data_IF_433432798300
#
_entry.id   IF_433432798300
#
_cell.length_a   1.000
_cell.length_b   1.000
_cell.length_c   1.000
_cell.angle_alpha   90.00
_cell.angle_beta   90.00
_cell.angle_gamma   90.00
#
_symmetry.space_group_name_H-M   'P 1'
#
loop_
_entity.id
_entity.type
_entity.pdbx_description
1 polymer ?
#
# COMPACT_ATOMS: atom_id res chain seq x y z
N UNK A 1 0.85 -3.60 44.37
CA UNK A 1 1.81 -2.79 44.60
C UNK A 1 1.81 -2.77 42.71
N UNK A 2 1.17 -1.64 42.22
CA UNK A 2 1.03 -1.74 41.05
C UNK A 2 2.25 -1.46 39.87
N UNK A 3 2.72 -2.48 39.48
CA UNK A 3 3.83 -1.72 38.15
C UNK A 3 3.35 -1.50 37.45
N UNK A 4 3.24 -0.74 37.42
CA UNK A 4 3.00 0.68 35.88
C UNK A 4 4.61 0.54 34.75
N UNK A 5 4.69 -0.78 34.16
CA UNK A 5 5.49 -0.63 32.86
C UNK A 5 5.05 0.19 32.10
N UNK A 6 5.44 1.52 31.71
CA UNK A 6 5.05 2.13 30.69
C UNK A 6 6.12 1.18 29.87
N UNK A 7 5.28 0.63 29.07
CA UNK A 7 6.00 0.56 27.75
C UNK A 7 5.14 1.23 26.87
N UNK A 8 5.36 2.65 26.99
CA UNK A 8 5.98 3.24 25.81
C UNK A 8 6.75 2.50 25.08
N UNK A 9 6.03 2.38 23.56
CA UNK A 9 7.70 2.17 22.56
C UNK A 9 8.50 3.95 22.56
N UNK A 10 9.48 3.67 23.22
CA UNK A 10 10.71 5.11 23.52
C UNK A 10 10.87 5.27 22.29
N UNK A 11 10.32 7.05 21.99
CA UNK A 11 10.98 7.57 20.67
C UNK A 11 12.07 7.36 20.92
N UNK A 12 12.78 6.14 20.26
CA UNK A 12 14.44 6.30 20.38
C UNK A 12 15.14 7.79 19.57
N UNK A 13 15.50 8.55 20.26
CA UNK A 13 16.18 9.70 19.30
C UNK A 13 16.51 9.57 17.80
N UNK A 14 15.72 9.63 17.55
CA UNK A 14 16.13 9.44 15.37
C UNK A 14 18.01 9.87 15.23
N UNK A 15 18.94 8.81 15.70
CA UNK A 15 20.08 9.74 15.30
C UNK A 15 20.43 10.04 14.10
N UNK A 16 21.01 11.64 13.82
CA UNK A 16 21.39 11.98 12.80
C UNK A 16 21.51 11.73 11.91
N UNK A 17 22.51 10.41 11.75
CA UNK A 17 22.76 9.31 10.68
C UNK A 17 21.53 8.89 9.50
N UNK A 18 20.30 8.45 10.29
CA UNK A 18 19.57 7.84 10.23
C UNK A 18 18.23 8.69 8.98
N UNK A 19 17.99 10.06 10.22
CA UNK A 19 17.66 11.32 9.21
C UNK A 19 18.52 11.71 7.92
N UNK A 20 19.38 11.40 7.52
CA UNK A 20 20.10 11.55 6.81
C UNK A 20 19.51 11.16 5.35
N UNK A 21 19.98 9.15 5.88
CA UNK A 21 19.63 8.11 5.11
C UNK A 21 18.47 8.21 4.64
N UNK A 22 17.27 8.31 5.28
CA UNK A 22 16.09 8.31 4.97
C UNK A 22 15.60 9.59 3.83
N UNK A 23 16.35 11.09 4.31
CA UNK A 23 16.25 11.66 3.44
C UNK A 23 16.84 11.43 2.23
N UNK A 24 18.14 11.02 1.52
CA UNK A 24 18.77 10.22 0.58
C UNK A 24 17.95 9.47 0.01
N UNK A 25 16.94 8.62 0.38
CA UNK A 25 15.95 7.64 0.53
C UNK A 25 14.52 8.57 -0.62
N UNK A 26 14.47 9.00 0.37
CA UNK A 26 13.13 10.00 0.20
C UNK A 26 13.49 10.69 -1.46
N UNK A 27 14.41 11.11 -1.28
CA UNK A 27 14.96 12.05 -2.53
C UNK A 27 15.08 11.33 -3.74
N UNK A 28 16.01 10.20 -3.46
CA UNK A 28 15.61 8.84 -4.67
C UNK A 28 14.36 8.69 -5.15
N UNK A 29 13.18 8.15 -3.97
CA UNK A 29 11.79 8.02 -4.93
C UNK A 29 11.17 9.03 -4.93
N UNK A 30 11.08 10.55 -5.37
CA UNK A 30 10.48 11.55 -5.77
C UNK A 30 11.76 11.79 -6.89
N UNK A 31 12.90 11.68 -7.11
CA UNK A 31 13.37 11.47 -8.32
C UNK A 31 13.08 10.40 -9.43
N UNK A 32 12.44 9.17 -8.87
CA UNK A 32 12.03 7.57 -9.74
C UNK A 32 10.88 8.39 -10.11
N UNK A 33 9.58 9.15 -9.23
CA UNK A 33 8.73 9.77 -9.58
C UNK A 33 8.83 10.44 -10.59
N UNK A 34 9.83 11.89 -10.17
CA UNK A 34 9.50 12.61 -11.00
C UNK A 34 9.81 12.36 -12.99
N UNK A 35 10.45 11.02 -12.63
CA UNK A 35 11.15 10.90 -14.16
C UNK A 35 10.29 10.02 -14.97
N UNK A 36 9.46 9.95 -14.67
CA UNK A 36 7.61 9.99 -15.10
C UNK A 36 6.98 10.41 -15.06
N UNK A 37 6.69 11.23 -14.11
CA UNK A 37 5.41 11.97 -13.91
C UNK A 37 5.08 13.26 -15.07
N UNK A 38 3.78 12.85 -15.41
CA UNK A 38 3.26 13.80 -16.02
C UNK A 38 3.79 13.67 -17.83
N UNK A 39 4.55 12.48 -17.89
CA UNK A 39 4.92 11.68 -19.53
C UNK A 39 3.56 11.20 -20.10
N UNK A 40 2.72 11.12 -19.74
CA UNK A 40 1.78 10.85 -20.13
C UNK A 40 0.05 11.68 -19.98
N UNK A 41 -0.81 11.63 -21.20
CA UNK A 41 -1.66 12.15 -20.63
C UNK A 41 -3.07 11.28 -19.89
N UNK A 42 -3.31 11.88 -18.53
CA UNK A 42 -4.03 10.92 -17.53
C UNK A 42 -4.68 9.48 -18.08
N UNK A 43 -4.39 8.40 -18.13
CA UNK A 43 -4.74 7.17 -18.21
C UNK A 43 -6.03 7.34 -17.58
N UNK A 44 -6.97 6.21 -18.36
CA UNK A 44 -8.21 5.86 -17.93
C UNK A 44 -8.74 6.24 -16.84
N UNK A 45 -8.42 5.39 -16.26
CA UNK A 45 -9.05 5.70 -14.61
C UNK A 45 -8.75 6.68 -13.88
N UNK A 46 -7.09 6.79 -14.21
CA UNK A 46 -7.01 8.86 -13.49
C UNK A 46 -7.31 9.83 -14.20
N UNK A 47 -8.01 9.75 -15.38
CA UNK A 47 -8.62 10.56 -15.87
C UNK A 47 -9.95 11.25 -15.55
N UNK A 48 -10.55 9.75 -15.78
CA UNK A 48 -11.66 9.68 -14.76
C UNK A 48 -11.88 9.90 -13.58
N UNK A 49 -10.86 10.07 -12.81
CA UNK A 49 -11.14 10.52 -11.36
C UNK A 49 -10.70 11.85 -11.35
N UNK A 50 -9.44 12.59 -11.87
CA UNK A 50 -9.74 13.89 -12.70
C UNK A 50 -10.73 14.34 -12.84
N UNK A 51 -11.56 13.95 -13.47
CA UNK A 51 -12.76 14.76 -14.16
C UNK A 51 -14.21 14.71 -12.56
N UNK A 52 -14.17 13.44 -11.62
CA UNK A 52 -15.07 13.71 -10.65
C UNK A 52 -14.40 14.67 -10.04
N UNK A 53 -13.12 14.58 -9.16
CA UNK A 53 -12.33 15.84 -8.94
C UNK A 53 -12.64 17.09 -9.14
N UNK A 54 -12.48 17.56 -10.53
CA UNK A 54 -12.78 18.72 -10.89
C UNK A 54 -13.85 19.27 -10.83
N UNK A 55 -14.89 17.99 -11.27
CA UNK A 55 -16.67 18.40 -10.98
C UNK A 55 -16.94 18.84 -9.70
N UNK A 56 -16.44 18.58 -8.38
CA UNK A 56 -16.40 18.77 -7.32
C UNK A 56 -15.17 20.32 -6.90
N UNK A 57 -14.46 20.39 -7.47
CA UNK A 57 -14.02 21.65 -7.44
C UNK A 57 -14.28 22.93 -8.01
N UNK A 58 -15.22 22.67 -9.09
CA UNK A 58 -16.39 23.18 -9.57
C UNK A 58 -17.79 23.48 -9.68
N UNK A 59 -18.28 22.48 -7.98
CA UNK A 59 -19.55 22.83 -6.87
C UNK A 59 -20.55 21.84 -7.36
N UNK A 60 -19.96 21.03 -7.97
CA UNK A 60 -20.75 19.71 -8.00
C UNK A 60 -20.38 18.57 -6.96
N UNK A 61 -20.42 19.06 -5.38
CA UNK A 61 -19.95 18.25 -4.32
C UNK A 61 -20.48 17.07 -4.35
N UNK A 62 -21.65 16.99 -4.90
CA UNK A 62 -22.49 15.74 -4.39
C UNK A 62 -22.39 14.58 -5.47
N UNK A 63 -21.45 15.22 -6.86
CA UNK A 63 -21.61 14.35 -7.77
C UNK A 63 -22.43 13.95 -8.34
N UNK A 64 -23.78 14.41 -8.90
CA UNK A 64 -25.05 14.01 -9.44
C UNK A 64 -24.97 14.69 -10.64
N UNK A 65 -24.38 15.26 -11.26
CA UNK A 65 -24.27 15.54 -12.82
C UNK A 65 -23.33 14.84 -13.34
N UNK A 66 -22.15 14.21 -13.07
CA UNK A 66 -21.33 13.51 -13.35
C UNK A 66 -21.78 11.64 -13.09
N UNK A 67 -21.99 10.93 -13.79
CA UNK A 67 -22.13 9.57 -13.30
C UNK A 67 -21.29 8.87 -13.13
N UNK A 68 -21.08 8.53 -11.65
CA UNK A 68 -21.26 7.67 -10.89
C UNK A 68 -19.37 6.92 -10.86
N UNK A 69 -18.73 6.94 -9.91
CA UNK A 69 -17.76 5.98 -9.65
C UNK A 69 -18.24 4.94 -9.33
N UNK A 70 -17.52 3.57 -9.20
CA UNK A 70 -17.76 2.43 -8.31
C UNK A 70 -16.64 2.46 -7.36
N UNK A 71 -15.80 3.41 -6.66
CA UNK A 71 -15.03 3.68 -5.70
C UNK A 71 -15.62 4.85 -5.06
N UNK A 72 -15.63 5.04 -3.92
CA UNK A 72 -16.44 5.70 -2.48
C UNK A 72 -15.23 7.44 -3.11
N UNK A 73 -15.81 8.49 -2.53
CA UNK A 73 -15.32 9.95 -3.08
C UNK A 73 -14.57 10.61 -2.41
N UNK A 74 -13.72 9.41 -1.16
CA UNK A 74 -12.92 10.54 -0.39
C UNK A 74 -11.39 10.85 -1.71
N UNK A 75 -10.93 10.22 -2.51
CA UNK A 75 -9.53 10.50 -3.09
C UNK A 75 -10.18 11.56 -4.26
N UNK A 76 -11.65 11.86 -5.07
CA UNK A 76 -11.94 12.74 -5.56
C UNK A 76 -11.98 14.35 -4.56
N UNK A 77 -12.49 14.81 -3.64
CA UNK A 77 -12.22 15.52 -2.57
C UNK A 77 -10.80 15.95 -2.94
N UNK A 78 -9.80 14.96 -2.10
CA UNK A 78 -8.32 15.22 -2.09
C UNK A 78 -8.20 15.57 -3.61
N UNK A 79 -8.75 15.38 -4.51
CA UNK A 79 -8.11 16.00 -5.87
C UNK A 79 -8.80 17.22 -6.07
N UNK A 80 -10.06 17.40 -5.96
CA UNK A 80 -10.80 18.62 -5.67
C UNK A 80 -9.80 19.38 -4.90
N UNK A 81 -9.62 19.55 -3.96
CA UNK A 81 -8.85 20.03 -3.28
C UNK A 81 -7.38 20.71 -4.10
N UNK A 82 -6.52 19.56 -4.03
CA UNK A 82 -5.60 20.02 -4.98
C UNK A 82 -5.99 21.51 -6.56
N UNK A 83 -6.81 20.94 -6.93
CA UNK A 83 -7.43 21.98 -7.97
C UNK A 83 -7.60 23.17 -7.42
N UNK A 84 -8.60 23.36 -6.54
CA UNK A 84 -9.16 24.82 -6.07
C UNK A 84 -7.70 25.52 -5.55
N UNK A 85 -6.95 24.76 -5.19
CA UNK A 85 -5.51 25.45 -4.53
C UNK A 85 -4.61 25.69 -5.52
N UNK A 86 -4.22 24.87 -6.64
CA UNK A 86 -3.00 25.21 -7.69
C UNK A 86 -3.83 25.25 -9.38
N UNK A 87 -4.88 25.18 -9.25
CA UNK A 87 -5.43 25.10 -10.58
C UNK A 87 -6.09 23.76 -11.21
N UNK A 88 -6.99 23.66 -12.31
CA UNK A 88 -7.01 22.40 -12.91
C UNK A 88 -5.83 21.85 -13.82
N UNK A 89 -5.24 20.97 -13.56
CA UNK A 89 -4.30 20.46 -14.87
C UNK A 89 -4.13 19.14 -14.60
N UNK A 90 -3.79 18.41 -15.46
CA UNK A 90 -3.44 16.94 -15.31
C UNK A 90 -2.35 16.59 -14.54
N UNK A 91 -1.17 17.13 -14.39
CA UNK A 91 -0.30 17.60 -13.15
C UNK A 91 -0.54 17.56 -11.93
N UNK A 92 -1.63 18.75 -11.69
CA UNK A 92 -2.17 18.87 -10.32
C UNK A 92 -2.98 17.53 -10.19
N UNK A 93 -3.63 16.60 -10.92
CA UNK A 93 -4.61 15.69 -10.92
C UNK A 93 -3.81 14.33 -10.09
N UNK A 94 -2.30 14.59 -10.56
CA UNK A 94 -1.20 13.17 -9.97
C UNK A 94 -1.07 13.77 -8.39
N UNK A 95 -0.79 14.85 -8.28
CA UNK A 95 -0.45 15.58 -6.60
C UNK A 95 -0.57 14.45 -5.76
N UNK A 96 -1.90 13.68 -5.52
CA UNK A 96 -2.66 13.38 -4.37
C UNK A 96 -2.07 11.78 -4.11
N UNK A 97 -1.56 11.48 -5.61
CA UNK A 97 -0.63 9.95 -5.34
C UNK A 97 0.33 9.87 -5.85
N UNK A 98 1.12 11.26 -6.15
CA UNK A 98 2.48 11.50 -5.72
C UNK A 98 2.62 11.87 -4.24
N UNK A 99 2.07 12.33 -3.30
CA UNK A 99 2.47 12.70 -2.16
C UNK A 99 1.75 11.52 -1.36
N UNK A 100 0.72 10.43 -1.64
CA UNK A 100 0.41 9.26 -1.23
C UNK A 100 1.92 8.45 -1.17
N UNK A 101 2.84 8.07 -2.20
CA UNK A 101 3.42 7.57 -2.28
C UNK A 101 5.05 8.25 -1.67
N UNK A 102 5.27 9.06 -1.42
CA UNK A 102 5.95 9.96 -0.88
C UNK A 102 6.15 9.67 0.64
N UNK A 103 4.88 9.50 0.94
CA UNK A 103 4.07 9.30 2.60
C UNK A 103 4.36 7.94 3.08
N UNK A 104 4.31 6.77 2.04
CA UNK A 104 4.38 5.47 1.81
C UNK A 104 5.87 4.75 2.14
N UNK A 105 7.04 5.89 1.42
CA UNK A 105 8.30 5.51 2.05
C UNK A 105 8.78 6.04 3.29
N UNK A 106 7.94 7.17 3.47
CA UNK A 106 8.31 7.09 5.45
C UNK A 106 7.62 6.69 6.08
N UNK A 107 6.17 5.82 5.83
CA UNK A 107 5.47 5.07 6.83
C UNK A 107 6.30 3.95 6.72
N UNK A 108 6.59 3.34 5.99
CA UNK A 108 7.22 2.08 6.03
C UNK A 108 8.21 1.88 6.37
N UNK A 109 9.38 3.15 6.70
CA UNK A 109 10.50 2.97 7.55
C UNK A 109 10.05 2.75 8.54
N UNK A 110 8.76 3.52 9.40
CA UNK A 110 8.45 3.71 10.78
C UNK A 110 7.77 1.64 11.38
N UNK A 111 7.33 1.14 10.12
CA UNK A 111 6.84 0.28 10.46
C UNK A 111 8.08 -0.94 10.63
N UNK A 112 9.09 -0.53 9.44
CA UNK A 112 10.17 -1.78 9.82
C UNK A 112 11.19 -1.40 10.89
N UNK A 113 10.96 0.20 11.48
CA UNK A 113 11.84 -0.04 12.39
C UNK A 113 11.10 -0.69 13.61
N UNK A 114 9.80 -0.20 14.12
CA UNK A 114 9.10 -0.35 15.50
C UNK A 114 8.94 -2.02 15.22
N UNK A 115 8.62 -2.76 14.01
CA UNK A 115 8.87 -4.27 14.29
C UNK A 115 10.17 -4.61 13.88
N UNK A 116 11.54 -4.22 14.32
CA UNK A 116 12.73 -4.56 14.13
C UNK A 116 13.98 -3.61 14.55
N UNK A 117 13.78 -2.97 13.77
CA UNK A 117 15.02 -1.57 13.76
C UNK A 117 15.35 -0.84 12.54
N UNK A 118 16.18 0.19 12.79
CA UNK A 118 16.38 1.32 11.82
C UNK A 118 17.09 0.66 10.63
N UNK A 119 17.59 0.02 10.20
CA UNK A 119 18.29 -0.93 9.30
C UNK A 119 16.98 -1.71 8.59
N UNK A 120 16.31 -2.20 9.12
CA UNK A 120 14.97 -3.30 8.09
C UNK A 120 14.05 -1.97 7.79
N UNK A 121 13.90 -0.95 8.55
CA UNK A 121 12.84 0.41 8.18
C UNK A 121 13.85 0.74 6.97
N UNK A 122 14.45 1.29 7.08
CA UNK A 122 15.36 1.88 5.91
C UNK A 122 15.64 0.57 4.60
N UNK A 123 16.05 -0.25 4.78
CA UNK A 123 15.93 -1.16 4.04
C UNK A 123 14.31 -1.00 3.03
N UNK A 124 13.61 -1.98 4.12
CA UNK A 124 12.16 -1.51 3.68
C UNK A 124 11.53 -0.02 2.70
N UNK A 125 12.26 0.92 3.26
CA UNK A 125 12.11 2.57 2.65
C UNK A 125 12.81 2.34 1.15
N UNK A 126 13.80 1.93 1.39
CA UNK A 126 14.57 1.92 0.11
C UNK A 126 14.14 0.57 -1.21
N UNK A 127 13.15 -0.13 -0.79
CA UNK A 127 12.88 -0.95 -1.65
C UNK A 127 11.31 -0.35 -2.48
N UNK A 128 10.63 0.18 -1.53
CA UNK A 128 9.75 0.71 -1.33
C UNK A 128 9.39 2.27 -2.35
N UNK A 129 10.61 3.10 -2.44
CA UNK A 129 11.45 4.22 -2.91
C UNK A 129 11.31 3.65 -4.44
N UNK A 130 12.18 2.40 -4.50
CA UNK A 130 12.38 2.23 -6.31
C UNK A 130 11.57 1.41 -6.82
N UNK A 131 10.40 0.57 -5.99
CA UNK A 131 9.80 -0.24 -6.98
C UNK A 131 9.16 0.32 -7.76
N UNK A 132 8.82 -0.20 -9.18
CA UNK A 132 8.44 0.20 -10.59
C UNK A 132 7.05 0.65 -10.34
N UNK A 133 6.01 -0.93 -9.47
CA UNK A 133 4.86 -0.32 -9.33
C UNK A 133 4.40 0.85 -8.70
N UNK A 134 5.48 1.13 -7.19
CA UNK A 134 4.63 2.03 -6.35
C UNK A 134 5.59 3.53 -6.72
N UNK A 135 6.46 3.59 -8.13
CA UNK A 135 6.64 4.83 -8.72
C UNK A 135 5.35 5.32 -9.54
N UNK A 136 4.86 4.50 -10.68
CA UNK A 136 3.96 4.32 -11.65
C UNK A 136 2.82 4.71 -10.88
N UNK A 137 2.18 4.12 -10.24
CA UNK A 137 1.17 4.08 -9.31
C UNK A 137 0.89 5.89 -8.88
N UNK A 138 2.29 6.59 -8.34
CA UNK A 138 2.58 7.50 -7.73
C UNK A 138 2.53 8.56 -8.66
N UNK A 139 3.00 8.50 -9.42
CA UNK A 139 3.14 9.29 -11.06
C UNK A 139 1.87 9.80 -11.80
N UNK A 140 0.73 8.73 -11.85
CA UNK A 140 0.15 8.70 -13.11
C UNK A 140 -1.70 8.54 -12.26
N UNK A 141 -1.50 9.16 -11.00
CA UNK A 141 -2.49 9.82 -10.39
C UNK A 141 -3.98 8.77 -10.05
N UNK A 142 -3.23 7.25 -10.01
CA UNK A 142 -4.17 6.60 -9.31
C UNK A 142 -4.41 6.63 -7.89
N UNK A 143 -5.16 6.16 -7.37
CA UNK A 143 -5.97 6.59 -5.97
C UNK A 143 -5.18 5.04 -5.08
N UNK A 144 -4.46 4.45 -6.24
CA UNK A 144 -3.22 3.04 -4.94
C UNK A 144 -2.47 3.63 -4.20
N UNK A 145 -1.96 4.79 -4.47
CA UNK A 145 -0.88 4.99 -3.72
C UNK A 145 -1.47 5.73 -2.31
N UNK A 146 -1.98 6.54 -2.50
CA UNK A 146 -2.61 6.90 -1.45
C UNK A 146 -3.11 6.76 -0.40
N UNK A 147 -4.10 5.90 -1.15
CA UNK A 147 -4.85 4.59 0.02
C UNK A 147 -3.58 3.76 0.54
N UNK A 148 -2.66 3.06 -0.44
CA UNK A 148 -2.00 2.31 0.85
C UNK A 148 -0.90 3.15 1.53
N UNK A 149 -1.05 4.12 1.21
CA UNK A 149 -0.10 5.08 2.63
C UNK A 149 -1.25 5.52 3.52
N UNK A 150 -2.49 5.83 3.65
CA UNK A 150 -3.44 5.87 4.52
C UNK A 150 -3.54 4.38 5.50
N UNK A 151 -3.68 3.01 4.73
CA UNK A 151 -3.67 1.83 5.11
C UNK A 151 -2.48 1.39 5.82
N UNK A 152 -1.35 1.48 5.57
CA UNK A 152 0.20 1.44 6.26
C UNK A 152 -0.04 2.28 7.34
N UNK A 153 -0.41 3.63 7.45
CA UNK A 153 -0.42 4.29 8.51
C UNK A 153 -1.10 4.11 9.70
N UNK A 154 -2.24 3.64 8.89
CA UNK A 154 -3.73 3.10 10.21
C UNK A 154 -3.59 2.21 10.69
N UNK A 155 -2.06 0.83 9.92
CA UNK A 155 -1.72 -0.61 10.74
C UNK A 155 -0.44 0.10 11.78
N UNK A 156 0.64 1.08 11.33
CA UNK A 156 1.33 1.90 12.40
C UNK A 156 0.60 2.15 13.67
N UNK A 157 -0.63 3.46 13.66
CA UNK A 157 -1.20 3.51 14.45
C UNK A 157 -1.79 2.47 15.67
N UNK A 158 -2.18 1.29 14.98
CA UNK A 158 -2.57 0.29 15.82
C UNK A 158 -1.71 -0.51 16.62
N UNK A 159 -0.41 -0.54 16.14
CA UNK A 159 0.72 -1.25 16.76
C UNK A 159 1.27 -0.60 17.88
N UNK A 160 0.71 1.17 17.66
CA UNK A 160 1.13 2.14 19.01
C UNK A 160 -0.64 2.23 19.66
N UNK A 161 -1.56 1.21 19.90
CA UNK A 161 -2.70 1.12 20.30
C UNK A 161 -3.40 3.07 20.49
N UNK A 162 -3.31 3.43 19.07
CA UNK A 162 -4.04 5.06 18.96
C UNK A 162 -5.27 4.17 18.47
N UNK A 163 -6.00 3.47 19.12
CA UNK A 163 -7.23 3.33 18.47
C UNK A 163 -8.27 4.21 17.36
N UNK A 164 -8.23 5.25 18.44
CA UNK A 164 -9.50 6.40 17.68
C UNK A 164 -8.62 6.62 16.56
N UNK A 165 -7.33 6.71 16.24
CA UNK A 165 -6.97 7.64 14.70
C UNK A 165 -6.79 6.10 13.49
N UNK A 166 -6.49 4.91 14.74
CA UNK A 166 -6.58 3.47 13.44
C UNK A 166 -8.10 3.53 12.91
N UNK A 167 -9.06 3.95 13.66
CA UNK A 167 -10.68 3.65 12.90
C UNK A 167 -10.43 4.96 11.90
N UNK A 168 -10.18 6.31 12.64
CA UNK A 168 -10.00 7.39 11.72
C UNK A 168 -9.64 6.66 10.31
N UNK A 169 -8.45 6.40 10.50
CA UNK A 169 -7.62 5.92 8.92
C UNK A 169 -8.23 4.65 8.35
N UNK A 170 -9.24 3.75 9.00
CA UNK A 170 -9.67 2.97 8.27
C UNK A 170 -11.00 3.39 7.67
N UNK A 171 -11.39 4.56 7.96
CA UNK A 171 -12.66 4.96 7.25
C UNK A 171 -12.07 5.72 6.42
N UNK A 172 -11.08 6.62 6.36
CA UNK A 172 -10.47 7.03 5.58
C UNK A 172 -10.47 6.38 4.36
N UNK A 173 -9.46 5.13 4.49
CA UNK A 173 -9.09 4.14 3.39
C UNK A 173 -10.32 3.78 2.82
N UNK A 174 -11.49 3.17 3.13
CA UNK A 174 -12.68 2.53 3.11
C UNK A 174 -13.60 4.02 2.54
N UNK A 175 -13.45 5.12 2.53
CA UNK A 175 -13.81 6.19 2.06
C UNK A 175 -13.22 6.82 0.88
N UNK A 176 -11.96 5.68 0.39
CA UNK A 176 -11.07 6.07 -0.84
C UNK A 176 -11.31 4.62 -1.61
N UNK A 177 -11.44 3.43 -0.84
CA UNK A 177 -11.38 2.28 -1.74
C UNK A 177 -11.75 1.06 -0.73
N UNK A 178 -12.45 0.50 -1.39
CA UNK A 178 -13.49 -0.75 -0.84
C UNK A 178 -12.20 -2.25 -0.67
N UNK A 179 -11.34 -2.24 -0.91
CA UNK A 179 -9.87 -3.13 -0.91
C UNK A 179 -9.86 -3.18 0.53
N UNK A 180 -10.42 -1.85 1.47
CA UNK A 180 -9.31 -2.05 2.88
C UNK A 180 -10.90 -3.30 3.41
N UNK A 181 -11.78 -3.43 3.16
CA UNK A 181 -11.83 -4.62 3.78
C UNK A 181 -11.66 -5.83 3.76
N UNK A 182 -10.71 -5.89 2.78
CA UNK A 182 -9.83 -7.22 2.50
C UNK A 182 -9.15 -7.58 3.95
N UNK A 183 -8.51 -6.57 4.10
CA UNK A 183 -7.83 -6.20 5.76
C UNK A 183 -8.22 -6.14 6.89
N UNK A 184 -9.71 -6.79 6.87
CA UNK A 184 -10.30 -6.80 8.34
C UNK A 184 -9.67 -7.68 8.85
N UNK A 185 -9.87 -9.49 8.46
CA UNK A 185 -9.02 -10.40 9.27
C UNK A 185 -7.64 -10.10 9.55
N UNK A 186 -6.56 -9.18 9.26
CA UNK A 186 -5.44 -8.91 9.40
C UNK A 186 -5.33 -7.82 10.54
N UNK A 187 -6.69 -7.11 10.43
CA UNK A 187 -6.54 -6.23 11.60
C UNK A 187 -7.08 -6.56 12.87
N UNK A 188 -8.00 -7.55 12.64
CA UNK A 188 -8.18 -8.75 14.10
C UNK A 188 -7.50 -9.21 14.65
N UNK A 189 -6.40 -9.87 13.52
CA UNK A 189 -4.69 -10.85 13.98
C UNK A 189 -4.49 -9.79 14.92
N UNK A 190 -4.57 -8.78 14.24
CA UNK A 190 -2.84 -7.96 15.08
C UNK A 190 -3.15 -7.55 16.41
N UNK A 191 -4.81 -7.12 16.42
CA UNK A 191 -5.33 -6.49 17.40
C UNK A 191 -5.27 -7.71 18.40
N UNK A 192 -5.71 -8.85 18.20
CA UNK A 192 -5.82 -9.99 19.31
C UNK A 192 -3.81 -10.23 19.54
N UNK A 193 -3.22 -10.35 19.00
CA UNK A 193 -1.75 -10.53 19.47
C UNK A 193 -1.49 -9.46 20.20
N UNK A 194 -1.56 -8.47 19.84
CA UNK A 194 -1.45 -7.23 20.72
C UNK A 194 -2.01 -7.31 22.43
N UNK A 195 -3.12 -7.62 22.43
CA UNK A 195 -4.02 -7.76 23.46
C UNK A 195 -3.86 -8.93 24.09
N UNK A 196 -3.31 -10.06 23.34
CA UNK A 196 -2.89 -11.93 23.89
C UNK A 196 -2.11 -11.36 24.66
N UNK A 197 -1.04 -10.53 24.24
CA UNK A 197 0.90 -10.14 24.82
C UNK A 197 0.65 -9.62 26.33
N UNK A 198 -0.76 -8.70 26.45
CA UNK A 198 -0.25 -8.51 27.93
C UNK A 198 -1.98 -8.80 28.79
N UNK A 199 -2.62 -9.66 28.32
CA UNK A 199 -3.99 -10.17 28.81
C UNK A 199 -4.06 -11.48 28.38
N UNK A 200 -4.70 -12.21 29.57
CA UNK A 200 -5.08 -13.79 28.80
C UNK A 200 -6.01 -14.53 28.88
N UNK A 201 -6.50 -15.18 28.33
CA UNK A 201 -8.02 -15.58 27.77
C UNK A 201 -8.96 -14.68 27.86
N UNK A 202 -10.14 -14.93 28.83
CA UNK A 202 -11.24 -13.77 28.71
C UNK A 202 -10.72 -12.12 28.75
N UNK A 203 -10.02 -12.02 29.62
CA UNK A 203 -9.67 -10.78 29.77
C UNK A 203 -9.09 -10.33 28.13
N UNK A 204 -7.89 -11.00 27.52
CA UNK A 204 -7.36 -10.52 26.26
C UNK A 204 -8.90 -10.16 25.36
N UNK A 205 -10.31 -11.38 25.12
CA UNK A 205 -11.54 -11.11 24.16
C UNK A 205 -11.81 -9.58 24.53
N UNK A 206 -12.64 -9.31 26.03
CA UNK A 206 -12.42 -7.84 26.49
C UNK A 206 -11.91 -7.11 26.10
N UNK A 207 -10.59 -7.01 26.54
CA UNK A 207 -9.46 -5.78 25.70
C UNK A 207 -9.59 -5.46 24.27
N UNK A 208 -9.94 -6.95 23.83
CA UNK A 208 -10.02 -6.62 22.58
C UNK A 208 -11.04 -6.01 21.74
N UNK A 209 -12.27 -5.99 22.36
CA UNK A 209 -13.94 -5.39 21.68
C UNK A 209 -13.75 -4.03 22.60
N UNK A 210 -12.99 -3.77 23.54
CA UNK A 210 -12.78 -2.54 24.18
C UNK A 210 -12.18 -1.62 22.95
N UNK A 211 -11.05 -2.11 22.59
CA UNK A 211 -10.29 -1.55 21.37
C UNK A 211 -10.97 -1.47 20.66
N UNK A 212 -11.88 -2.24 19.90
CA UNK A 212 -12.65 -2.04 18.85
C UNK A 212 -13.58 -1.16 18.76
N UNK A 213 -14.11 -0.82 20.25
CA UNK A 213 -15.29 0.10 20.70
C UNK A 213 -14.52 1.48 20.50
N UNK A 214 -13.16 1.65 20.98
CA UNK A 214 -12.54 2.67 20.93
C UNK A 214 -12.02 3.38 19.30
N UNK A 215 -12.19 2.25 18.34
CA UNK A 215 -11.89 2.53 17.07
C UNK A 215 -12.88 3.26 16.21
N UNK A 216 -14.35 2.43 16.70
CA UNK A 216 -15.57 2.94 16.42
C UNK A 216 -15.93 4.58 16.01
N UNK A 217 -15.75 5.22 16.85
CA UNK A 217 -15.87 6.52 17.16
C UNK A 217 -15.48 7.22 15.77
N UNK A 218 -13.75 7.29 15.41
CA UNK A 218 -12.87 7.91 14.40
C UNK A 218 -13.21 6.82 13.24
N UNK A 219 -13.58 5.58 13.01
CA UNK A 219 -14.25 5.16 12.03
C UNK A 219 -15.32 5.98 10.94
N UNK A 220 -16.67 5.74 12.08
CA UNK A 220 -17.73 6.19 11.58
C UNK A 220 -17.90 7.43 11.58
N UNK A 221 -17.29 8.47 12.01
CA UNK A 221 -16.98 9.77 11.52
C UNK A 221 -17.04 9.85 9.87
N UNK A 222 -16.30 8.95 9.31
CA UNK A 222 -15.68 9.11 7.85
C UNK A 222 -17.18 8.05 7.14
N UNK A 223 -17.18 7.03 7.74
CA UNK A 223 -17.73 5.80 7.10
C UNK A 223 -19.08 6.24 6.81
N UNK A 224 -19.93 6.70 7.72
CA UNK A 224 -21.58 7.29 7.70
C UNK A 224 -21.30 8.70 6.75
N UNK A 225 -21.04 9.42 6.98
CA UNK A 225 -20.59 10.60 5.25
C UNK A 225 -20.74 9.67 4.13
N UNK A 226 -20.24 9.20 3.94
CA UNK A 226 -19.64 7.78 2.85
C UNK A 226 -20.83 7.16 2.47
N UNK A 227 -20.97 6.40 3.53
CA UNK A 227 -22.43 5.53 3.40
C UNK A 227 -23.96 6.29 3.05
N UNK A 228 -24.27 7.12 3.53
CA UNK A 228 -24.98 8.63 3.03
C UNK A 228 -24.95 9.19 2.10
N UNK A 229 -24.08 9.55 1.32
CA UNK A 229 -23.84 9.61 -0.12
C UNK A 229 -23.76 8.52 -0.92
N UNK A 230 -23.26 7.36 -0.45
CA UNK A 230 -23.39 5.91 -1.20
C UNK A 230 -25.09 5.39 -1.46
N UNK A 231 -25.86 5.87 -0.91
CA UNK A 231 -27.19 5.03 -0.73
C UNK A 231 -28.59 6.24 -0.89
N UNK A 232 -27.90 7.85 -0.54
CA UNK A 232 -29.51 8.78 -0.92
C UNK A 232 -28.82 9.61 -1.76
N UNK A 233 -27.79 9.65 -2.25
CA UNK A 233 -26.97 11.31 -3.01
C UNK A 233 -26.40 10.82 -4.67
N UNK A 234 -26.20 9.95 -4.36
CA UNK A 234 -25.82 9.32 -5.75
C UNK A 234 -27.18 9.25 -6.67
N UNK A 235 -26.53 9.03 -7.98
CA UNK A 235 -28.15 9.01 -9.29
C UNK A 235 -28.52 7.63 -9.07
N UNK A 236 -27.41 6.51 -9.03
CA UNK A 236 -27.54 5.15 -8.86
C UNK A 236 -27.58 4.22 -7.41
N UNK A 237 -28.68 5.04 -6.59
CA UNK A 237 -28.81 4.71 -5.18
C UNK A 237 -27.86 2.55 -5.17
N UNK A 238 -27.22 2.66 -4.09
CA UNK A 238 -26.12 1.38 -3.74
C UNK A 238 -25.65 0.89 -4.71
N UNK A 239 -24.80 1.72 -5.53
CA UNK A 239 -24.22 1.24 -6.87
C UNK A 239 -22.76 0.45 -6.06
N UNK A 240 -22.22 1.24 -4.65
CA UNK A 240 -20.99 1.28 -4.03
C UNK A 240 -21.27 -0.06 -3.60
N UNK A 241 -22.34 -0.39 -3.11
CA UNK A 241 -22.51 -1.54 -2.54
C UNK A 241 -22.98 -2.90 -3.99
N UNK A 242 -23.60 -2.85 -4.80
CA UNK A 242 -24.05 -3.57 -5.60
C UNK A 242 -22.35 -3.81 -6.42
N UNK A 243 -21.60 -2.59 -6.46
CA UNK A 243 -20.10 -3.07 -7.12
C UNK A 243 -19.39 -3.59 -5.91
N UNK A 244 -19.52 -3.96 -4.99
CA UNK A 244 -18.65 -4.20 -3.65
C UNK A 244 -19.05 -6.08 -3.90
N UNK A 245 -20.23 -5.98 -4.21
CA UNK A 245 -20.63 -7.83 -3.80
C UNK A 245 -20.73 -8.36 -5.30
N UNK A 246 -20.63 -7.24 -6.55
CA UNK A 246 -20.55 -7.79 -8.26
C UNK A 246 -19.16 -8.05 -7.97
N UNK A 247 -18.23 -7.15 -7.46
CA UNK A 247 -16.42 -7.86 -7.50
C UNK A 247 -16.42 -8.88 -7.15
N UNK A 248 -17.18 -9.87 -5.98
CA UNK A 248 -16.82 -10.51 -5.13
C UNK A 248 -17.67 -11.84 -5.54
N UNK A 249 -18.77 -11.48 -6.41
CA UNK A 249 -19.58 -12.40 -6.73
C UNK A 249 -19.03 -13.13 -8.53
N UNK A 250 -18.19 -12.25 -9.26
CA UNK A 250 -18.19 -12.22 -10.64
C UNK A 250 -18.50 -11.73 -11.62
N UNK A 251 -19.44 -11.16 -11.62
CA UNK A 251 -21.10 -10.67 -12.53
C UNK A 251 -20.83 -9.65 -13.17
N UNK A 252 -19.70 -8.89 -12.98
CA UNK A 252 -19.03 -7.16 -13.50
C UNK A 252 -18.30 -7.25 -15.04
N UNK A 253 -17.55 -8.88 -14.96
CA UNK A 253 -16.91 -8.57 -16.33
C UNK A 253 -16.38 -10.36 -16.56
N UNK A 254 -17.58 -10.68 -17.59
CA UNK A 254 -16.79 -12.39 -17.64
C UNK A 254 -15.53 -12.38 -18.85
N UNK A 255 -15.12 -11.56 -18.98
CA UNK A 255 -13.99 -11.45 -20.18
C UNK A 255 -12.36 -11.89 -19.65
N UNK A 256 -12.56 -11.61 -17.95
CA UNK A 256 -11.59 -12.30 -17.61
C UNK A 256 -11.29 -13.51 -16.48
N UNK A 257 -12.37 -14.40 -16.69
CA UNK A 257 -12.72 -15.41 -15.87
C UNK A 257 -11.58 -16.52 -16.66
N UNK A 258 -10.22 -16.37 -16.37
CA UNK A 258 -8.91 -17.03 -16.77
C UNK A 258 -8.87 -18.37 -16.08
N UNK A 259 -8.12 -19.99 -16.58
CA UNK A 259 -7.69 -20.97 -15.87
C UNK A 259 -6.70 -20.48 -14.79
N UNK A 260 -6.67 -21.71 -14.03
CA UNK A 260 -5.91 -21.38 -12.81
C UNK A 260 -4.24 -21.02 -13.55
N UNK A 261 -4.13 -21.78 -14.92
CA UNK A 261 -2.76 -21.53 -15.09
C UNK A 261 -2.66 -19.65 -15.57
N UNK A 262 -3.67 -19.49 -15.69
CA UNK A 262 -3.17 -17.83 -16.15
C UNK A 262 -3.38 -16.87 -15.07
N UNK A 263 -4.08 -17.34 -14.08
CA UNK A 263 -3.98 -16.92 -12.68
C UNK A 263 -2.72 -16.53 -11.96
N UNK A 264 -1.37 -17.85 -11.73
CA UNK A 264 -0.01 -18.32 -11.36
C UNK A 264 0.05 -17.10 -12.83
N UNK A 265 0.15 -16.79 -14.30
CA UNK A 265 1.26 -16.42 -15.03
C UNK A 265 0.93 -14.72 -14.90
N UNK A 266 -0.07 -14.45 -14.57
CA UNK A 266 -0.77 -12.90 -13.69
C UNK A 266 0.07 -12.27 -12.25
N UNK A 267 -0.14 -13.44 -11.06
CA UNK A 267 0.08 -13.45 -10.22
C UNK A 267 2.16 -13.31 -10.52
N UNK A 268 2.32 -13.90 -11.36
CA UNK A 268 3.73 -14.05 -11.64
C UNK A 268 4.00 -12.07 -12.29
N UNK A 269 3.58 -11.76 -13.61
CA UNK A 269 3.53 -11.08 -14.08
C UNK A 269 3.24 -9.33 -13.29
N UNK A 270 2.09 -9.52 -12.34
CA UNK A 270 1.92 -8.61 -10.94
C UNK A 270 3.29 -8.56 -10.01
N UNK A 271 3.55 -9.57 -9.51
CA UNK A 271 4.64 -9.54 -8.59
C UNK A 271 6.15 -8.71 -9.44
N UNK A 272 6.45 -8.85 -10.87
CA UNK A 272 7.53 -8.41 -11.87
C UNK A 272 7.50 -7.00 -11.67
N UNK A 273 5.70 -6.72 -11.86
CA UNK A 273 5.39 -5.19 -12.36
C UNK A 273 5.80 -4.19 -10.44
N UNK A 274 5.84 -5.00 -9.50
CA UNK A 274 5.87 -4.63 -8.37
C UNK A 274 7.38 -4.47 -7.90
N UNK A 275 7.99 -5.27 -8.23
CA UNK A 275 9.25 -5.98 -7.79
C UNK A 275 10.23 -6.01 -8.93
N UNK A 276 9.97 -5.43 -9.96
CA UNK A 276 11.08 -5.35 -11.24
C UNK A 276 11.45 -7.05 -11.34
N UNK A 277 12.47 -7.48 -12.09
CA UNK A 277 13.24 -8.50 -12.91
C UNK A 277 13.41 -9.30 -11.23
N UNK A 278 13.47 -8.53 -9.89
CA UNK A 278 13.89 -9.32 -9.40
C UNK A 278 13.39 -10.13 -8.25
N UNK A 279 11.67 -10.20 -8.43
CA UNK A 279 10.51 -10.15 -8.03
C UNK A 279 11.11 -11.77 -7.08
N UNK A 280 11.66 -12.70 -7.89
CA UNK A 280 12.18 -13.83 -7.47
C UNK A 280 12.83 -13.45 -5.76
N UNK A 281 13.90 -12.83 -5.34
CA UNK A 281 14.64 -12.62 -4.67
C UNK A 281 13.81 -12.40 -3.33
N UNK A 282 12.99 -11.54 -3.61
CA UNK A 282 11.27 -11.11 -2.71
C UNK A 282 10.54 -12.39 -1.89
N UNK A 283 10.17 -13.35 -3.22
CA UNK A 283 9.94 -14.44 -2.62
C UNK A 283 10.87 -15.21 -1.83
N UNK A 284 11.77 -15.60 -1.99
CA UNK A 284 12.63 -16.48 -1.90
C UNK A 284 12.60 -15.87 -0.35
N UNK A 285 13.20 -14.24 0.64
CA UNK A 285 13.77 -13.73 1.32
C UNK A 285 11.96 -14.02 2.17
N UNK A 286 10.69 -14.32 1.41
CA UNK A 286 9.45 -14.29 2.12
C UNK A 286 9.23 -15.55 2.27
N UNK A 287 9.75 -16.85 1.73
CA UNK A 287 9.47 -17.92 2.04
C UNK A 287 10.71 -18.38 3.61
N UNK A 288 11.64 -17.47 3.31
CA UNK A 288 12.86 -17.78 4.07
C UNK A 288 12.41 -17.23 5.04
N UNK A 289 11.89 -16.35 5.35
CA UNK A 289 10.93 -15.61 6.47
C UNK A 289 10.03 -16.87 7.08
N UNK A 290 9.42 -17.21 6.43
CA UNK A 290 8.45 -18.18 7.09
C UNK A 290 8.58 -19.42 8.14
N UNK A 291 10.18 -20.14 6.59
CA UNK A 291 11.15 -20.96 7.42
C UNK A 291 11.67 -20.43 9.14
N UNK A 292 12.12 -19.10 8.99
CA UNK A 292 12.90 -19.07 10.28
C UNK A 292 11.75 -18.68 11.37
N UNK A 293 10.91 -18.70 10.97
CA UNK A 293 9.50 -18.18 11.74
C UNK A 293 9.17 -19.28 12.43
N UNK A 294 8.99 -20.38 11.29
CA UNK A 294 8.60 -21.70 12.21
C UNK A 294 9.77 -22.31 13.22
N UNK A 295 11.09 -22.05 12.61
CA UNK A 295 12.03 -22.32 13.34
C UNK A 295 12.32 -21.42 14.84
N UNK A 296 11.82 -20.60 15.07
CA UNK A 296 11.57 -20.00 16.33
C UNK A 296 10.23 -20.63 17.20
N UNK A 297 8.90 -20.36 16.58
CA UNK A 297 7.90 -20.83 16.98
C UNK A 297 8.30 -22.36 17.63
N UNK A 298 8.90 -23.79 16.60
CA UNK A 298 9.02 -24.65 17.45
C UNK A 298 10.30 -24.50 18.28
N UNK A 299 11.28 -23.92 18.33
CA UNK A 299 12.17 -23.58 19.63
C UNK A 299 11.69 -23.26 20.73
N UNK A 300 10.76 -21.98 20.42
CA UNK A 300 10.68 -21.67 21.86
C UNK A 300 9.25 -22.69 22.39
N UNK A 301 8.30 -23.10 22.02
CA UNK A 301 7.48 -24.17 21.90
C UNK A 301 8.25 -25.48 22.27
N UNK A 302 9.33 -25.77 22.75
CA UNK A 302 10.05 -26.70 23.00
C UNK A 302 10.68 -26.65 24.11
N UNK A 303 11.47 -25.33 24.63
CA UNK A 303 11.65 -24.43 25.53
C UNK A 303 10.77 -23.84 26.23
N UNK A 304 9.21 -24.38 25.68
CA UNK A 304 8.08 -23.74 26.95
C UNK A 304 8.41 -22.14 27.15
N UNK A 305 8.90 -21.43 25.99
CA UNK A 305 8.75 -19.88 26.29
C UNK A 305 7.76 -19.27 25.39
N UNK A 306 7.44 -18.04 25.64
CA UNK A 306 6.98 -17.38 24.79
C UNK A 306 7.52 -16.78 23.61
N UNK A 307 6.90 -16.80 22.55
CA UNK A 307 7.14 -15.61 21.72
C UNK A 307 7.44 -14.05 21.79
N UNK A 308 8.01 -13.57 21.50
CA UNK A 308 8.44 -11.83 21.28
C UNK A 308 7.38 -11.28 20.54
N UNK A 309 6.70 -10.64 21.09
CA UNK A 309 5.46 -9.77 20.19
C UNK A 309 5.76 -9.49 18.76
N UNK A 310 7.16 -8.87 18.84
CA UNK A 310 7.34 -8.60 16.82
C UNK A 310 7.66 -9.81 16.16
N UNK A 311 7.96 -11.05 16.64
CA UNK A 311 8.12 -12.21 16.16
C UNK A 311 6.28 -12.63 15.38
N UNK A 312 5.49 -12.86 16.58
CA UNK A 312 4.13 -12.97 16.62
C UNK A 312 3.88 -12.11 15.27
N UNK A 313 3.72 -10.94 15.71
CA UNK A 313 3.28 -9.69 14.47
C UNK A 313 3.81 -9.85 13.07
N UNK A 314 5.54 -10.08 13.08
CA UNK A 314 5.75 -10.70 12.04
C UNK A 314 5.30 -11.86 11.07
N UNK A 315 4.95 -13.02 12.02
CA UNK A 315 4.28 -13.69 11.66
C UNK A 315 2.58 -13.76 11.13
N UNK A 316 2.14 -13.04 11.52
CA UNK A 316 1.04 -12.15 11.64
C UNK A 316 1.18 -11.64 9.57
N UNK A 317 2.09 -10.78 9.35
CA UNK A 317 2.12 -10.12 8.15
C UNK A 317 2.62 -11.27 7.18
N UNK A 318 3.27 -12.22 7.53
CA UNK A 318 3.66 -13.49 6.68
C UNK A 318 1.98 -14.27 6.57
N UNK A 319 1.36 -14.22 7.73
CA UNK A 319 -0.25 -15.13 7.35
C UNK A 319 -0.85 -14.31 6.33
N UNK A 320 -1.17 -13.06 6.42
CA UNK A 320 -1.93 -11.94 5.36
C UNK A 320 -1.26 -11.53 4.26
N UNK A 321 -0.17 -12.10 3.87
CA UNK A 321 0.54 -12.10 2.76
C UNK A 321 -0.06 -13.31 1.76
N UNK A 322 0.21 -14.56 2.47
CA UNK A 322 -0.21 -15.65 2.07
C UNK A 322 -1.75 -15.72 1.95
N UNK A 323 -2.57 -15.11 3.03
CA UNK A 323 -3.92 -14.76 2.91
C UNK A 323 -4.47 -14.29 1.58
N UNK A 324 -3.91 -12.47 1.35
CA UNK A 324 -3.56 -12.02 0.08
C UNK A 324 -4.14 -13.03 -1.18
N UNK A 325 -2.49 -13.53 -1.41
CA UNK A 325 -2.27 -14.52 -2.32
C UNK A 325 -3.19 -15.82 -2.60
N UNK A 326 -3.93 -16.12 -1.52
CA UNK A 326 -5.16 -16.82 -1.64
C UNK A 326 -5.85 -16.13 -2.18
N UNK A 327 -6.64 -15.15 -1.81
CA UNK A 327 -7.44 -14.60 -2.76
C UNK A 327 -6.93 -13.96 -4.15
N UNK A 328 -6.20 -13.62 -4.64
CA UNK A 328 -5.28 -13.12 -5.79
C UNK A 328 -5.83 -14.45 -6.52
N UNK A 329 -5.20 -15.54 -5.93
CA UNK A 329 -5.57 -16.74 -6.78
C UNK A 329 -6.93 -17.64 -7.13
N UNK A 330 -7.49 -17.49 -5.89
CA UNK A 330 -8.49 -18.19 -6.41
C UNK A 330 -9.99 -17.84 -6.16
N UNK A 331 -10.59 -16.10 -5.72
CA UNK A 331 -11.76 -15.66 -5.36
C UNK A 331 -11.57 -14.52 -6.62
N UNK A 332 -10.41 -13.82 -6.79
CA UNK A 332 -10.49 -12.73 -7.53
C UNK A 332 -10.87 -13.18 -8.56
N UNK A 333 -11.46 -12.36 -9.73
CA UNK A 333 -11.90 -12.45 -10.83
C UNK A 333 -11.46 -11.49 -11.84
N UNK A 334 -11.08 -10.64 -11.81
CA UNK A 334 -10.02 -9.24 -12.99
C UNK A 334 -8.79 -9.54 -12.32
N UNK A 335 -8.00 -10.04 -13.23
CA UNK A 335 -6.50 -9.90 -12.95
C UNK A 335 -5.84 -8.45 -13.35
N UNK A 336 -5.75 -7.59 -12.48
CA UNK A 336 -4.84 -6.21 -12.99
C UNK A 336 -3.38 -6.26 -12.18
N UNK A 337 -2.26 -6.20 -13.12
CA UNK A 337 -1.34 -5.96 -12.30
C UNK A 337 -0.64 -5.37 -10.96
N UNK A 338 -1.80 -4.46 -10.96
CA UNK A 338 -1.81 -3.40 -9.35
C UNK A 338 -2.59 -3.59 -8.34
N UNK A 339 -2.96 -5.17 -8.55
CA UNK A 339 -4.18 -6.01 -7.41
C UNK A 339 -3.07 -6.71 -6.66
N UNK A 340 -1.58 -6.60 -6.34
CA UNK A 340 -0.95 -6.70 -6.34
C UNK A 340 -0.02 -6.54 -5.22
N UNK A 341 -0.60 -5.08 -5.24
CA UNK A 341 -0.01 -3.69 -4.46
C UNK A 341 -0.27 -3.45 -3.38
N UNK A 342 -1.51 -4.38 -2.72
CA UNK A 342 -2.21 -3.69 -1.38
C UNK A 342 -1.30 -4.79 -0.48
N UNK A 343 -0.50 -5.73 -1.06
CA UNK A 343 0.21 -7.21 -0.46
C UNK A 343 1.77 -6.70 -0.40
N UNK A 344 2.16 -5.97 -1.17
CA UNK A 344 3.33 -5.49 -1.52
C UNK A 344 4.11 -4.70 -0.16
N UNK A 345 3.85 -3.95 -0.16
CA UNK A 345 4.85 -3.37 1.40
C UNK A 345 4.63 -4.88 2.60
N UNK A 346 4.11 -5.72 2.67
CA UNK A 346 4.12 -6.87 3.69
C UNK A 346 5.44 -7.42 3.16
N UNK A 347 5.23 -7.46 2.05
CA UNK A 347 6.81 -8.51 1.21
C UNK A 347 7.77 -7.60 1.66
N UNK A 348 7.86 -6.29 0.82
CA UNK A 348 8.98 -5.65 1.38
C UNK A 348 9.24 -6.12 3.18
N UNK A 349 8.41 -5.39 4.01
CA UNK A 349 8.67 -5.27 5.20
C UNK A 349 8.64 -6.85 5.79
N UNK A 350 8.53 -7.93 5.28
CA UNK A 350 8.71 -9.16 5.43
C UNK A 350 10.12 -9.80 4.93
N UNK A 351 10.32 -9.35 3.61
CA UNK A 351 12.00 -9.31 3.19
C UNK A 351 13.01 -8.99 4.10
N UNK A 352 12.43 -7.02 4.35
CA UNK A 352 13.62 -6.49 4.92
C UNK A 352 14.12 -7.08 6.57
N UNK A 353 12.93 -7.64 7.38
CA UNK A 353 13.40 -7.84 8.74
C UNK A 353 13.79 -8.99 8.52
N UNK A 354 13.35 -10.00 8.01
CA UNK A 354 14.83 -11.42 7.28
C UNK A 354 15.60 -11.19 6.79
N UNK A 355 16.13 -10.52 6.09
CA UNK A 355 17.54 -10.18 5.73
C UNK A 355 18.22 -9.31 7.20
N UNK A 356 17.68 -8.50 7.55
CA UNK A 356 18.81 -7.52 8.68
C UNK A 356 18.41 -8.99 9.59
N UNK A 357 17.56 -9.81 10.18
CA UNK A 357 18.01 -11.16 10.89
C UNK A 357 18.96 -11.86 10.55
N UNK A 358 18.81 -11.98 9.26
CA UNK A 358 20.16 -13.12 8.56
C UNK A 358 21.47 -12.50 8.81
N UNK A 359 21.89 -10.79 8.87
CA UNK A 359 23.15 -10.49 9.00
C UNK A 359 23.21 -10.28 10.69
N UNK A 360 22.69 -10.37 11.36
CA UNK A 360 22.18 -9.58 12.49
C UNK A 360 22.48 -11.39 13.62
N UNK A 361 22.23 -12.22 12.83
CA UNK A 361 21.78 -13.56 13.91
C UNK A 361 23.01 -14.30 14.08
N UNK A 362 23.28 -15.25 15.41
CA UNK A 362 24.35 -15.80 15.65
C UNK A 362 23.48 -17.48 15.63
N UNK A 363 22.73 -17.29 14.68
CA UNK A 363 21.64 -18.57 13.85
C UNK A 363 22.73 -19.71 12.85
N UNK A 364 23.06 -18.74 11.94
CA UNK A 364 24.25 -19.80 11.14
C UNK A 364 25.41 -19.32 12.14
N UNK A 365 26.04 -20.79 12.19
CA UNK A 365 27.25 -21.32 13.10
C UNK A 365 28.32 -20.07 12.24
N UNK A 366 27.66 -20.47 10.72
CA UNK A 366 28.88 -19.37 9.85
C UNK A 366 29.16 -18.34 10.44
N UNK A 367 28.21 -17.38 10.46
CA UNK A 367 27.76 -16.26 10.74
C UNK A 367 28.83 -16.18 12.28
N UNK A 368 29.42 -16.61 12.87
CA UNK A 368 30.27 -16.68 13.81
C UNK A 368 31.64 -16.32 13.33
N UNK A 369 31.79 -16.69 12.03
CA UNK A 369 33.55 -16.74 11.22
C UNK A 369 33.16 -15.40 10.34
N UNK A 370 34.06 -14.42 10.35
CA UNK A 370 34.20 -13.33 9.76
C UNK A 370 33.88 -13.56 8.24
N UNK A 371 34.10 -14.54 7.69
CA UNK A 371 34.10 -15.37 6.00
C UNK A 371 32.41 -15.08 6.01
N UNK A 372 31.26 -16.02 6.94
CA UNK A 372 30.36 -16.20 6.77
C UNK A 372 29.51 -14.64 6.78
N UNK A 373 30.00 -13.93 7.76
CA UNK A 373 29.61 -12.25 7.20
C UNK A 373 29.64 -11.58 6.38
N UNK A 374 31.08 -11.99 5.54
CA UNK A 374 31.30 -11.47 4.31
C UNK A 374 30.81 -11.84 3.37
N UNK A 375 29.92 -13.35 2.69
CA UNK A 375 29.60 -13.65 2.16
C UNK A 375 27.83 -13.25 2.21
N UNK A 376 27.49 -13.34 3.35
CA UNK A 376 26.05 -12.53 3.15
C UNK A 376 26.22 -11.48 3.01
N UNK A 377 26.83 -10.36 3.27
CA UNK A 377 26.73 -8.98 2.85
C UNK A 377 27.22 -8.83 1.80
N UNK A 378 28.14 -9.66 0.89
CA UNK A 378 28.43 -9.62 -0.34
C UNK A 378 26.85 -10.24 -1.22
N UNK A 379 26.44 -10.77 -0.84
CA UNK A 379 24.88 -11.59 -1.63
C UNK A 379 24.01 -10.36 -1.07
N UNK A 380 23.60 -9.94 0.00
CA UNK A 380 23.12 -8.77 0.32
C UNK A 380 23.04 -7.53 -0.67
N UNK A 381 24.59 -7.20 -0.67
CA UNK A 381 24.78 -6.16 -1.99
C UNK A 381 24.77 -6.10 -3.30
N UNK A 382 24.67 -7.88 -3.75
CA UNK A 382 24.68 -8.18 -5.45
C UNK A 382 23.22 -8.07 -5.16
N UNK A 383 22.22 -8.44 -4.29
CA UNK A 383 20.85 -8.25 -3.94
C UNK A 383 19.88 -6.71 -4.23
N UNK A 384 20.55 -5.90 -3.90
CA UNK A 384 20.47 -4.78 -3.58
C UNK A 384 20.86 -3.82 -4.91
N UNK A 385 21.84 -4.61 -5.44
CA UNK A 385 22.46 -3.77 -7.03
C UNK A 385 21.33 -4.51 -7.38
N UNK A 386 20.79 -5.58 -7.85
CA UNK A 386 20.37 -6.22 -8.64
C UNK A 386 18.78 -5.63 -8.56
N UNK A 387 18.30 -5.36 -7.74
CA UNK A 387 17.02 -5.10 -7.31
C UNK A 387 16.69 -3.52 -7.86
N UNK A 388 18.38 -2.47 -7.32
CA UNK A 388 18.17 -1.25 -8.05
C UNK A 388 18.10 -1.48 -9.33
N UNK A 389 19.26 -1.81 -10.52
CA UNK A 389 19.62 -2.20 -11.52
C UNK A 389 17.86 -2.71 -12.48
N UNK A 390 17.43 -3.83 -11.97
CA UNK A 390 16.20 -4.26 -12.12
C UNK A 390 15.02 -3.06 -12.04
N UNK A 391 14.57 -2.46 -11.11
CA UNK A 391 13.74 -1.46 -10.65
C UNK A 391 14.25 0.26 -12.11
N UNK A 392 15.47 0.20 -11.62
CA UNK A 392 16.13 1.30 -12.98
C UNK A 392 15.32 1.14 -14.60
N UNK A 393 15.60 -0.28 -14.85
CA UNK A 393 15.41 -0.60 -16.34
C UNK A 393 14.00 -0.60 -16.33
N UNK A 394 12.76 -1.43 -15.43
CA UNK A 394 11.47 -1.01 -15.58
C UNK A 394 11.10 0.22 -15.58
N UNK A 395 11.36 1.09 -14.53
CA UNK A 395 11.24 2.65 -14.91
C UNK A 395 11.17 3.09 -15.77
N UNK A 396 12.83 2.88 -16.52
CA UNK A 396 12.47 3.59 -18.16
C UNK A 396 12.03 3.05 -18.95
N UNK A 397 11.45 1.61 -18.97
CA UNK A 397 10.70 1.16 -19.99
C UNK A 397 9.28 1.89 -19.65
N UNK A 398 9.00 1.82 -18.50
CA UNK A 398 7.95 2.77 -18.01
C UNK A 398 7.78 4.31 -18.77
N UNK A 399 8.79 4.75 -18.79
CA UNK A 399 9.03 6.12 -19.18
C UNK A 399 8.65 5.90 -20.65
N UNK A 400 9.36 4.93 -21.27
CA UNK A 400 9.34 5.06 -22.87
C UNK A 400 7.92 4.30 -23.14
N UNK A 401 7.05 3.31 -22.77
CA UNK A 401 5.95 3.24 -22.93
C UNK A 401 4.96 4.13 -22.69
N UNK A 402 5.22 5.26 -21.59
CA UNK A 402 3.96 6.47 -21.85
C UNK A 402 4.48 7.59 -22.58
N UNK A 403 5.62 7.39 -23.05
CA UNK A 403 6.07 8.42 -24.34
C UNK A 403 5.21 8.14 -25.45
N UNK A 404 5.71 6.50 -25.75
CA UNK A 404 4.98 5.91 -27.40
C UNK A 404 3.40 5.60 -26.89
N UNK A 405 3.21 6.55 -25.76
CA UNK A 405 1.59 5.72 -25.69
C UNK A 405 0.58 6.38 -26.72
N UNK A 406 -0.45 5.88 -27.60
CA UNK A 406 -1.20 5.93 -28.17
C UNK A 406 -2.21 7.32 -28.15
N UNK A 407 -2.22 7.86 -26.60
CA UNK A 407 -2.63 9.06 -26.06
C UNK A 407 -2.28 10.18 -26.28
N UNK A 408 -0.82 9.67 -26.31
CA UNK A 408 -0.36 11.53 -26.93
C UNK A 408 -0.52 12.19 -28.28
N UNK A 409 -1.00 11.39 -28.86
CA UNK A 409 -1.81 12.04 -30.32
C UNK A 409 -2.81 12.84 -29.59
N UNK A 410 -4.03 12.30 -28.57
CA UNK A 410 -4.83 13.30 -27.89
C UNK A 410 -4.67 14.75 -27.28
N UNK A 411 -3.53 14.79 -27.09
CA UNK A 411 -3.13 15.72 -26.90
C UNK A 411 -2.99 17.26 -27.54
N UNK A 412 -1.98 16.44 -29.01
CA UNK A 412 -2.34 17.08 -30.23
C UNK A 412 -3.61 17.85 -30.57
N UNK A 413 -4.64 16.88 -30.52
CA UNK A 413 -5.93 16.77 -30.87
C UNK A 413 -6.51 17.98 -29.99
N UNK A 414 -6.55 17.93 -28.76
CA UNK A 414 -6.95 18.95 -27.79
C UNK A 414 -6.47 20.24 -27.82
N UNK A 415 -5.56 20.40 -28.10
CA UNK A 415 -4.23 21.72 -28.48
C UNK A 415 -4.99 22.41 -29.65
N UNK A 416 -5.23 21.34 -30.76
CA UNK A 416 -6.22 22.10 -31.99
C UNK A 416 -7.92 22.35 -31.55
N UNK A 417 -8.17 21.45 -30.90
CA UNK A 417 -9.72 21.78 -30.79
C UNK A 417 -9.95 22.69 -29.68
N UNK A 418 -9.20 23.15 -28.52
CA UNK A 418 -9.71 23.75 -27.63
C UNK A 418 -10.14 24.82 -27.75
N UNK A 419 -9.20 25.84 -28.81
CA UNK A 419 -10.05 27.23 -29.66
C UNK A 419 -11.02 27.18 -30.23
N UNK A 420 -11.73 26.24 -30.57
CA UNK A 420 -12.96 25.74 -30.91
C UNK A 420 -14.09 25.35 -29.63
N UNK A 421 -13.62 25.17 -28.41
CA UNK A 421 -14.38 24.21 -27.91
C UNK A 421 -14.72 25.76 -26.70
N UNK A 422 -13.40 26.61 -26.87
CA UNK A 422 -14.00 28.24 -26.17
C UNK A 422 -14.98 28.79 -26.62
N UNK A 423 -15.14 28.66 -28.15
CA UNK A 423 -16.22 29.15 -28.71
C UNK A 423 -17.58 29.32 -28.81
N UNK A 424 -17.90 27.96 -27.72
CA UNK A 424 -19.51 28.02 -27.76
C UNK A 424 -20.15 26.52 -28.12
N UNK A 425 -18.86 25.90 -28.87
CA UNK A 425 -19.64 24.77 -29.96
C UNK A 425 -19.19 23.79 -28.74
N UNK A 426 -20.18 22.54 -28.21
CA UNK A 426 -20.25 22.35 -27.80
C UNK A 426 -20.30 20.63 -28.13
N UNK A 427 -18.78 19.81 -28.49
CA UNK A 427 -18.60 18.66 -28.98
C UNK A 427 -19.03 17.48 -28.00
N UNK A 428 -19.94 16.65 -28.27
CA UNK A 428 -20.00 15.82 -27.39
C UNK A 428 -19.19 14.36 -27.56
N UNK A 429 -18.53 14.12 -26.81
CA UNK A 429 -17.67 12.71 -26.77
C UNK A 429 -17.81 11.86 -25.75
#
# INVERSE_FOLDING_TARGET
>A
VPLRNNYYLTIQMVNKNIIWWLSGIMLLGALFRLSIYNLEPLFMDSAYYASLGRSIAEGDYLLQVNHMSDKPPLFFYVQALFFQLLGVSASVAVLPSFVGGMMGIGIIYFLGRDLKNSAAGLLAAFLFAISPMSVWLSATGLIDSLFMAVTMLSFWTLLHRRYYWTGLLIGIALGMKQTILSFGPFYLLCLLILELHHHSGKEAFHSVTKSIFKMMPGFFIVFLPVLYWGMFLTSEKMKLLKWTTGFVSGKHDPQFVGTSLDRLSFLQSGLGEVVGLSWHWIIGLFILSMLLLMGKIYQQWSLKRQLELNDKLHFCYNLFTLFFFFLLLFVAQKYLAWYVFPVFPFLILTGSITLVELLNTRYLSWNRNARGKIIIGILGTITLISAFSSATARVNQIGEDLRNSPYQGVQEVIKVIKPYLMNGNSFIF
#
